data_IF_909843923953
#
_entry.id   IF_909843923953
#
_cell.length_a   1.000
_cell.length_b   1.000
_cell.length_c   1.000
_cell.angle_alpha   90.00
_cell.angle_beta   90.00
_cell.angle_gamma   90.00
#
_symmetry.space_group_name_H-M   'P 1'
#
loop_
_entity.id
_entity.type
_entity.pdbx_description
1 polymer ?
#
# COMPACT_ATOMS: atom_id res chain seq x y z
N UNK A 1 31.58 -31.42 -24.26
CA UNK A 1 31.78 -33.11 -24.96
C UNK A 1 31.89 -33.99 -23.84
N UNK A 2 30.83 -34.83 -24.11
CA UNK A 2 30.32 -35.90 -22.99
C UNK A 2 30.17 -35.56 -21.85
N UNK A 3 28.69 -35.61 -21.28
CA UNK A 3 28.19 -36.61 -20.78
C UNK A 3 26.54 -35.91 -20.86
N UNK A 4 25.90 -36.57 -22.48
CA UNK A 4 24.43 -36.98 -22.75
C UNK A 4 24.78 -38.64 -22.54
N UNK A 5 24.26 -38.89 -21.49
CA UNK A 5 24.30 -40.35 -21.34
C UNK A 5 23.83 -40.63 -19.60
N UNK A 6 22.33 -40.44 -19.15
CA UNK A 6 22.10 -41.78 -18.09
C UNK A 6 20.66 -41.72 -17.83
N UNK A 7 19.80 -40.73 -18.05
CA UNK A 7 18.52 -40.46 -17.39
C UNK A 7 17.55 -40.68 -18.76
N UNK A 8 17.77 -41.65 -19.39
CA UNK A 8 16.87 -41.78 -20.39
C UNK A 8 17.21 -43.33 -20.87
N UNK A 9 16.93 -44.01 -19.39
CA UNK A 9 16.89 -45.40 -19.46
C UNK A 9 16.51 -45.82 -18.01
N UNK A 10 14.96 -45.70 -17.39
CA UNK A 10 14.13 -46.64 -16.94
C UNK A 10 12.61 -45.78 -16.44
N UNK A 11 12.09 -46.56 -17.53
CA UNK A 11 10.75 -47.13 -17.09
C UNK A 11 9.86 -47.52 -18.60
N UNK A 12 10.60 -48.42 -19.33
CA UNK A 12 10.29 -49.39 -20.33
C UNK A 12 10.51 -51.18 -19.73
N UNK A 13 9.66 -51.84 -18.71
CA UNK A 13 9.41 -53.40 -19.24
C UNK A 13 8.02 -53.16 -18.43
N UNK A 14 7.21 -53.57 -19.19
CA UNK A 14 6.46 -54.49 -19.92
C UNK A 14 5.69 -55.69 -18.58
N UNK A 15 4.45 -56.07 -19.21
CA UNK A 15 3.66 -57.16 -19.14
C UNK A 15 3.08 -57.41 -20.80
N UNK A 16 3.52 -58.38 -21.16
CA UNK A 16 2.56 -59.44 -22.15
C UNK A 16 1.87 -59.97 -21.76
N UNK A 17 0.45 -60.16 -22.50
CA UNK A 17 -0.22 -60.18 -23.83
C UNK A 17 -1.37 -60.74 -23.97
N UNK A 18 -2.09 -60.44 -25.39
CA UNK A 18 -2.98 -60.80 -26.78
C UNK A 18 -4.14 -61.75 -26.02
N UNK A 19 -4.94 -61.88 -26.81
CA UNK A 19 -4.80 -61.99 -28.03
C UNK A 19 -6.38 -61.43 -29.12
N UNK A 20 -5.82 -61.04 -30.28
CA UNK A 20 -6.62 -61.04 -31.41
C UNK A 20 -8.04 -61.04 -32.18
N UNK A 21 -8.74 -60.16 -32.68
CA UNK A 21 -9.99 -59.96 -33.72
C UNK A 21 -9.53 -59.65 -34.54
N UNK A 22 -9.37 -59.42 -35.98
CA UNK A 22 -9.04 -59.38 -37.30
C UNK A 22 -10.50 -58.25 -37.56
N UNK A 23 -10.79 -57.68 -38.61
CA UNK A 23 -9.79 -56.77 -40.11
C UNK A 23 -10.79 -55.36 -39.91
N UNK A 24 -9.73 -54.40 -40.80
CA UNK A 24 -9.88 -53.71 -42.03
C UNK A 24 -8.72 -52.58 -42.19
N UNK A 25 -7.57 -52.29 -42.20
CA UNK A 25 -6.68 -51.80 -43.31
C UNK A 25 -7.02 -50.38 -43.79
N UNK A 26 -7.15 -49.34 -43.50
CA UNK A 26 -6.33 -48.22 -44.02
C UNK A 26 -7.33 -46.72 -44.78
N UNK A 27 -7.28 -45.38 -43.95
CA UNK A 27 -6.43 -45.05 -43.84
C UNK A 27 -5.81 -43.94 -42.58
N UNK A 28 -5.17 -43.99 -42.18
CA UNK A 28 -4.51 -42.78 -41.25
C UNK A 28 -4.59 -41.71 -41.95
N UNK A 29 -5.60 -40.97 -41.21
CA UNK A 29 -5.31 -39.60 -41.45
C UNK A 29 -4.67 -38.93 -40.51
N UNK A 30 -3.62 -38.61 -40.53
CA UNK A 30 -2.86 -37.63 -39.39
C UNK A 30 -3.58 -36.42 -39.25
N UNK A 31 -4.00 -36.69 -38.07
CA UNK A 31 -4.93 -35.27 -37.58
C UNK A 31 -3.34 -34.50 -37.26
N UNK A 32 -3.07 -33.56 -37.67
CA UNK A 32 -2.03 -32.33 -37.30
C UNK A 32 -2.86 -31.48 -36.67
N UNK A 33 -2.78 -32.24 -35.00
CA UNK A 33 -2.97 -31.39 -34.16
C UNK A 33 -1.83 -30.29 -33.99
N UNK A 34 -2.20 -29.23 -34.87
CA UNK A 34 -1.51 -27.97 -34.73
C UNK A 34 -1.80 -26.83 -33.61
N UNK A 35 -1.20 -27.25 -32.49
CA UNK A 35 -0.92 -25.99 -31.44
C UNK A 35 -1.44 -24.66 -31.65
N UNK A 36 -2.57 -24.20 -32.72
CA UNK A 36 -3.32 -22.96 -32.50
C UNK A 36 -4.33 -23.63 -31.91
N UNK A 37 -4.38 -23.56 -30.80
CA UNK A 37 -5.74 -23.03 -30.07
C UNK A 37 -6.35 -21.40 -30.51
N UNK A 38 -7.02 -21.65 -31.34
CA UNK A 38 -7.35 -20.14 -31.57
C UNK A 38 -8.16 -20.07 -30.43
N UNK A 39 -7.77 -19.10 -29.22
CA UNK A 39 -8.57 -19.01 -28.22
C UNK A 39 -9.81 -18.01 -29.13
N UNK A 40 -10.89 -18.52 -29.11
CA UNK A 40 -12.17 -18.12 -30.09
C UNK A 40 -12.39 -16.71 -29.40
N UNK A 41 -12.51 -15.47 -30.36
CA UNK A 41 -13.05 -14.40 -29.83
C UNK A 41 -14.31 -14.80 -28.62
N UNK A 42 -14.09 -13.98 -27.27
CA UNK A 42 -15.49 -14.03 -27.16
C UNK A 42 -16.03 -12.27 -26.70
N UNK A 43 -17.38 -12.47 -26.11
CA UNK A 43 -17.79 -11.42 -25.46
C UNK A 43 -17.69 -11.13 -24.13
N UNK A 44 -17.17 -10.29 -23.71
CA UNK A 44 -16.75 -9.60 -22.25
C UNK A 44 -17.75 -8.49 -21.76
N UNK A 45 -18.42 -9.11 -20.97
CA UNK A 45 -18.98 -7.65 -20.61
C UNK A 45 -18.00 -6.64 -19.99
N UNK A 46 -18.25 -5.54 -20.46
CA UNK A 46 -17.79 -4.31 -20.17
C UNK A 46 -17.93 -3.92 -18.40
N UNK A 47 -19.36 -4.18 -17.90
CA UNK A 47 -19.32 -4.51 -16.59
C UNK A 47 -19.01 -4.81 -15.39
N UNK A 48 -18.71 -6.25 -15.79
CA UNK A 48 -17.68 -7.19 -15.05
C UNK A 48 -16.13 -7.23 -15.32
N UNK A 49 -15.67 -6.54 -15.90
CA UNK A 49 -14.14 -6.17 -16.55
C UNK A 49 -13.53 -5.29 -15.52
N UNK A 50 -14.59 -4.10 -15.52
CA UNK A 50 -14.50 -2.77 -15.13
C UNK A 50 -14.35 -3.27 -13.30
N UNK A 51 -15.59 -3.94 -12.91
CA UNK A 51 -15.34 -4.38 -11.36
C UNK A 51 -14.50 -5.19 -10.98
N UNK A 52 -14.37 -6.38 -11.82
CA UNK A 52 -12.64 -7.13 -12.10
C UNK A 52 -11.66 -6.41 -11.45
N UNK A 53 -11.25 -6.04 -12.24
CA UNK A 53 -9.79 -4.87 -12.06
C UNK A 53 -9.93 -3.88 -10.77
N UNK A 54 -10.80 -3.31 -11.01
CA UNK A 54 -10.99 -1.74 -9.69
C UNK A 54 -10.94 -2.62 -8.25
N UNK A 55 -11.39 -4.04 -8.52
CA UNK A 55 -11.22 -4.82 -7.06
C UNK A 55 -9.79 -5.39 -7.34
N UNK A 56 -9.20 -5.67 -7.86
CA UNK A 56 -7.69 -5.90 -8.00
C UNK A 56 -7.13 -4.83 -7.47
N UNK A 57 -7.03 -3.71 -7.98
CA UNK A 57 -6.72 -2.22 -7.81
C UNK A 57 -6.47 -2.18 -6.28
N UNK A 58 -8.11 -2.00 -5.48
CA UNK A 58 -7.75 -1.73 -4.38
C UNK A 58 -7.25 -2.59 -3.60
N UNK A 59 -7.70 -4.07 -3.71
CA UNK A 59 -7.19 -4.52 -2.39
C UNK A 59 -5.57 -5.29 -2.60
N UNK A 60 -5.41 -5.49 -3.64
CA UNK A 60 -3.50 -5.81 -4.21
C UNK A 60 -2.97 -4.89 -3.98
N UNK A 61 -2.79 -3.68 -4.41
CA UNK A 61 -2.42 -2.69 -4.56
C UNK A 61 -2.39 -1.03 -3.67
N UNK A 62 -3.66 -0.90 -3.71
CA UNK A 62 -3.86 0.66 -2.93
C UNK A 62 -3.68 0.37 -2.15
N UNK A 63 -4.79 -0.74 -0.66
CA UNK A 63 -4.47 -1.06 0.56
C UNK A 63 -3.03 -1.00 0.70
N UNK A 64 -2.50 -1.58 0.34
CA UNK A 64 -0.91 -1.90 0.61
C UNK A 64 -0.13 -0.93 0.64
N UNK A 65 -0.15 0.23 -0.69
CA UNK A 65 -0.15 1.77 -0.71
C UNK A 65 -0.21 2.13 0.57
N UNK A 66 -1.57 2.26 0.81
CA UNK A 66 -2.05 2.93 1.85
C UNK A 66 -1.46 2.50 3.43
N UNK A 67 -1.70 1.66 3.62
CA UNK A 67 -0.92 1.16 5.13
C UNK A 67 0.69 1.56 5.13
N UNK A 68 1.30 1.17 4.18
CA UNK A 68 2.94 1.69 4.07
C UNK A 68 3.07 3.54 4.16
N UNK A 69 2.11 4.04 3.46
CA UNK A 69 2.21 5.42 3.98
C UNK A 69 1.54 5.68 5.09
N UNK A 70 0.59 5.05 5.94
CA UNK A 70 0.12 5.47 7.28
C UNK A 70 1.42 5.30 7.69
N UNK A 71 2.06 3.87 8.26
CA UNK A 71 3.34 4.26 9.13
C UNK A 71 4.20 5.14 8.67
N UNK A 72 4.46 5.49 7.61
CA UNK A 72 5.46 6.51 7.55
C UNK A 72 5.28 7.77 7.52
N UNK A 73 4.01 8.19 7.72
CA UNK A 73 3.43 9.48 8.50
C UNK A 73 3.72 9.02 9.79
N UNK A 74 2.93 8.53 10.31
CA UNK A 74 3.16 8.08 11.60
C UNK A 74 4.70 8.56 12.34
N UNK A 75 6.07 7.73 11.58
CA UNK A 75 6.49 7.70 11.65
C UNK A 75 7.75 9.13 11.62
N UNK A 76 7.14 10.25 10.93
CA UNK A 76 7.59 11.46 10.39
C UNK A 76 7.04 12.26 11.68
N UNK A 77 5.44 12.10 12.05
CA UNK A 77 5.13 12.80 12.85
C UNK A 77 5.94 12.61 14.40
N UNK A 78 6.96 11.24 14.26
CA UNK A 78 7.18 11.31 16.05
C UNK A 78 8.38 11.76 15.45
N UNK A 79 8.86 12.03 14.64
CA UNK A 79 10.01 13.15 14.41
C UNK A 79 9.91 14.30 14.91
N UNK A 80 9.16 14.94 14.24
CA UNK A 80 8.01 17.16 14.36
C UNK A 80 7.68 16.93 15.72
N UNK A 81 7.40 15.50 16.87
CA UNK A 81 6.71 16.22 17.94
C UNK A 81 8.07 15.57 18.98
N UNK A 82 8.93 16.15 19.68
CA UNK A 82 9.63 15.88 20.75
C UNK A 82 9.02 16.53 22.05
N UNK A 83 9.46 15.44 22.94
CA UNK A 83 8.91 15.55 24.16
C UNK A 83 10.52 15.47 25.11
N UNK A 84 10.75 16.42 25.98
CA UNK A 84 12.05 16.56 26.77
C UNK A 84 11.72 17.23 27.54
N UNK A 85 12.68 16.74 28.93
CA UNK A 85 12.40 17.22 30.33
C UNK A 85 13.47 17.85 30.29
N UNK A 86 12.82 18.79 31.08
CA UNK A 86 13.86 20.23 31.46
C UNK A 86 14.20 20.64 32.72
N UNK A 87 14.94 21.16 33.31
CA UNK A 87 15.32 21.99 34.49
C UNK A 87 14.42 23.07 34.81
N UNK A 88 13.72 23.15 36.15
CA UNK A 88 12.79 24.53 35.64
C UNK A 88 13.62 25.80 35.92
N UNK A 89 14.71 25.42 36.42
CA UNK A 89 15.70 26.96 36.86
C UNK A 89 16.93 26.46 36.26
N UNK A 90 17.13 27.49 35.04
CA UNK A 90 18.08 28.22 34.62
C UNK A 90 18.65 29.75 35.42
N UNK A 91 18.46 29.17 36.92
CA UNK A 91 19.03 30.48 37.98
C UNK A 91 20.36 29.56 38.74
N UNK A 92 22.11 30.48 37.44
CA UNK A 92 22.86 30.34 38.54
C UNK A 92 22.40 30.88 39.74
N UNK A 93 23.00 30.38 40.76
CA UNK A 93 23.96 30.74 42.41
C UNK A 93 23.28 28.94 43.22
N UNK A 94 24.78 28.90 43.59
CA UNK A 94 25.28 28.45 44.83
C UNK A 94 24.01 27.72 45.93
N UNK A 95 23.83 26.79 46.53
CA UNK A 95 24.22 26.51 47.93
C UNK A 95 23.60 25.42 48.39
N UNK A 96 24.58 24.29 49.20
CA UNK A 96 24.08 23.16 49.78
C UNK A 96 22.99 23.21 50.82
N UNK A 97 22.40 21.42 50.48
CA UNK A 97 22.41 20.80 51.94
C UNK A 97 20.28 21.33 52.46
N UNK A 98 19.81 20.53 52.17
CA UNK A 98 18.71 20.25 53.14
C UNK A 98 17.91 19.04 52.97
N UNK A 99 17.96 17.96 53.55
CA UNK A 99 16.85 16.71 54.05
C UNK A 99 15.76 16.74 53.16
N UNK A 100 15.82 15.36 52.14
CA UNK A 100 14.73 14.52 52.12
C UNK A 100 13.33 14.98 53.15
N UNK A 101 12.60 15.04 51.55
CA UNK A 101 11.07 14.47 51.76
C UNK A 101 10.49 13.67 51.08
N UNK A 102 10.25 12.06 51.68
CA UNK A 102 9.98 11.24 50.45
C UNK A 102 8.27 11.67 49.99
N UNK A 103 8.18 12.49 49.04
CA UNK A 103 7.13 11.93 48.03
C UNK A 103 7.77 11.10 47.35
N UNK A 104 6.87 10.65 46.49
CA UNK A 104 7.41 9.34 45.40
C UNK A 104 7.92 10.19 44.23
N UNK A 105 9.26 10.88 44.32
CA UNK A 105 9.73 11.56 43.02
C UNK A 105 10.02 10.82 42.08
N UNK A 106 9.00 11.07 41.10
CA UNK A 106 9.13 10.28 39.83
C UNK A 106 9.94 9.97 39.31
N UNK A 107 10.38 8.23 39.56
CA UNK A 107 11.36 7.99 39.26
C UNK A 107 12.11 8.60 37.59
N UNK A 108 13.28 8.36 37.03
CA UNK A 108 13.96 8.36 35.75
C UNK A 108 13.12 7.94 35.05
N UNK A 109 12.77 6.62 35.31
CA UNK A 109 12.10 5.58 34.89
C UNK A 109 10.49 5.75 34.43
N UNK A 110 9.77 6.25 35.35
CA UNK A 110 8.51 7.17 35.44
C UNK A 110 8.62 7.90 34.54
N UNK A 111 9.04 8.76 33.80
CA UNK A 111 9.07 9.95 33.01
C UNK A 111 9.65 9.49 31.73
N UNK A 112 10.40 8.20 31.83
CA UNK A 112 10.78 7.43 30.30
C UNK A 112 9.57 6.48 29.77
N UNK A 113 8.65 5.82 31.42
CA UNK A 113 7.55 5.29 30.44
C UNK A 113 6.57 6.31 30.26
N UNK A 114 6.55 7.54 30.93
CA UNK A 114 5.02 8.72 30.59
C UNK A 114 5.89 9.08 28.91
N UNK A 115 6.93 9.49 28.91
CA UNK A 115 7.03 9.89 27.43
C UNK A 115 7.00 8.69 26.43
N UNK A 116 7.25 7.60 26.73
CA UNK A 116 6.60 6.44 25.84
C UNK A 116 5.13 6.05 25.68
N UNK A 117 4.57 6.15 26.42
CA UNK A 117 2.84 6.02 26.29
C UNK A 117 2.57 7.55 25.80
N UNK A 118 3.14 8.85 25.99
CA UNK A 118 2.71 9.91 25.58
C UNK A 118 2.77 9.69 23.74
N UNK A 119 4.38 9.19 23.12
CA UNK A 119 4.84 8.47 21.79
C UNK A 119 3.75 7.63 20.98
N UNK A 120 3.64 6.40 22.07
CA UNK A 120 2.41 5.59 21.70
C UNK A 120 1.35 6.03 21.58
N UNK A 121 0.38 7.01 21.92
CA UNK A 121 -0.94 7.56 21.86
C UNK A 121 -0.63 8.85 20.28
N UNK A 122 0.05 9.40 20.71
CA UNK A 122 0.38 10.24 19.33
C UNK A 122 0.06 9.66 18.01
N UNK A 123 1.18 8.18 17.94
CA UNK A 123 1.28 7.33 16.72
C UNK A 123 -0.20 6.52 16.71
N UNK A 124 -0.86 6.64 17.86
CA UNK A 124 -2.56 5.38 17.97
C UNK A 124 -3.28 6.99 17.11
N UNK A 125 -3.12 7.82 17.59
CA UNK A 125 -4.33 8.97 17.40
C UNK A 125 -4.04 9.34 15.68
N UNK A 126 -2.69 9.16 15.17
CA UNK A 126 -2.27 9.67 13.58
C UNK A 126 -2.76 8.84 13.04
N UNK A 127 -2.69 7.29 13.01
CA UNK A 127 -2.94 6.20 12.03
C UNK A 127 -4.84 6.50 12.57
N UNK A 128 -5.04 6.86 13.48
CA UNK A 128 -6.61 6.59 13.81
C UNK A 128 -7.48 7.76 12.83
N UNK A 129 -6.40 8.86 12.14
CA UNK A 129 -7.31 10.02 11.73
C UNK A 129 -6.97 9.92 10.16
N UNK A 130 -5.57 9.60 9.88
CA UNK A 130 -5.19 9.03 7.99
C UNK A 130 -6.23 8.69 7.66
N UNK A 131 -6.96 7.79 7.87
CA UNK A 131 -8.21 6.58 6.72
C UNK A 131 -8.74 7.74 6.66
N UNK A 132 -9.63 8.69 7.10
CA UNK A 132 -10.26 9.62 7.10
C UNK A 132 -10.15 10.67 6.28
N UNK A 133 -8.43 10.89 6.61
CA UNK A 133 -8.28 12.07 5.89
C UNK A 133 -7.83 11.52 4.44
N UNK A 134 -7.45 10.26 3.87
CA UNK A 134 -7.21 9.33 2.83
C UNK A 134 -8.57 9.65 2.13
N UNK A 135 -9.54 9.26 3.05
CA UNK A 135 -11.15 8.71 2.28
C UNK A 135 -11.45 10.94 1.51
N UNK A 136 -11.02 11.71 2.04
CA UNK A 136 -10.82 13.08 1.55
C UNK A 136 -10.35 13.30 0.40
N UNK A 137 -9.39 13.04 -0.09
CA UNK A 137 -8.34 13.75 -0.64
C UNK A 137 -8.20 12.41 -2.13
N UNK A 138 -8.32 11.05 -1.69
CA UNK A 138 -8.06 9.92 -2.80
C UNK A 138 -9.72 9.35 -3.15
N UNK A 139 -10.85 10.27 -3.00
CA UNK A 139 -11.89 9.78 -3.53
C UNK A 139 -11.63 9.39 -4.84
N UNK A 140 -11.08 10.05 -5.70
CA UNK A 140 -10.24 9.13 -7.56
C UNK A 140 -9.81 8.36 -7.50
N UNK A 141 -9.53 7.66 -6.34
CA UNK A 141 -8.89 6.14 -5.96
C UNK A 141 -9.90 5.28 -5.62
N UNK A 142 -11.20 5.87 -5.37
CA UNK A 142 -11.81 4.83 -4.78
C UNK A 142 -12.29 4.16 -5.39
N UNK A 143 -12.82 2.83 -5.05
CA UNK A 143 -13.39 1.58 -6.07
C UNK A 143 -14.59 2.19 -7.11
N UNK A 144 -14.95 2.99 -6.56
CA UNK A 144 -16.06 3.21 -7.30
C UNK A 144 -15.57 4.24 -8.52
N UNK A 145 -14.93 4.99 -8.26
CA UNK A 145 -14.08 6.35 -8.95
C UNK A 145 -13.28 5.41 -9.93
N UNK A 146 -12.20 4.16 -9.94
CA UNK A 146 -11.71 3.76 -10.72
C UNK A 146 -12.34 2.65 -12.06
N UNK A 147 -13.32 2.12 -10.85
CA UNK A 147 -14.26 1.28 -11.80
C UNK A 147 -15.13 1.81 -12.79
N UNK A 148 -15.50 3.30 -12.40
CA UNK A 148 -16.27 3.89 -13.87
C UNK A 148 -14.94 4.65 -14.98
N UNK A 149 -13.36 4.66 -14.65
CA UNK A 149 -12.53 5.06 -15.15
C UNK A 149 -12.31 3.65 -16.29
N UNK A 150 -12.51 2.56 -15.98
CA UNK A 150 -12.25 1.63 -16.30
C UNK A 150 -13.16 1.45 -17.37
N UNK A 151 -14.38 1.39 -16.58
CA UNK A 151 -15.85 1.53 -17.78
C UNK A 151 -15.35 2.80 -19.09
N UNK A 152 -15.22 3.14 -18.63
CA UNK A 152 -15.18 4.13 -19.75
C UNK A 152 -13.85 4.24 -20.86
N UNK A 153 -12.91 4.15 -19.80
CA UNK A 153 -11.24 3.95 -20.91
C UNK A 153 -11.54 2.74 -21.73
N UNK A 154 -12.50 1.38 -21.38
CA UNK A 154 -12.77 0.28 -22.05
C UNK A 154 -13.70 0.86 -23.00
N UNK A 155 -14.76 1.18 -22.92
CA UNK A 155 -15.88 1.82 -24.20
C UNK A 155 -15.13 2.89 -25.53
N UNK A 156 -14.43 3.69 -24.50
CA UNK A 156 -13.83 4.69 -25.62
C UNK A 156 -12.73 3.70 -26.65
N UNK A 157 -11.39 2.81 -26.31
CA UNK A 157 -11.02 2.01 -26.48
C UNK A 157 -11.68 0.52 -27.49
N UNK A 158 -12.24 0.17 -27.30
CA UNK A 158 -13.11 -1.19 -27.89
C UNK A 158 -14.37 -0.61 -27.91
N UNK A 159 -15.03 -1.05 -29.25
CA UNK A 159 -16.02 -0.92 -29.87
C UNK A 159 -17.14 -1.79 -29.21
N UNK A 160 -18.65 -1.18 -28.43
CA UNK A 160 -19.19 -1.94 -27.45
C UNK A 160 -20.38 -1.86 -28.21
N UNK A 161 -21.36 -3.14 -27.79
CA UNK A 161 -22.50 -3.47 -28.74
C UNK A 161 -23.33 -3.81 -27.07
N UNK A 162 -23.98 -3.27 -26.93
CA UNK A 162 -24.87 -3.70 -25.37
C UNK A 162 -24.22 -4.01 -24.22
N UNK A 163 -23.11 -2.66 -23.50
CA UNK A 163 -22.03 -3.29 -23.30
C UNK A 163 -21.00 -4.51 -23.07
N UNK A 164 -21.29 -5.27 -24.01
CA UNK A 164 -20.31 -6.38 -24.90
C UNK A 164 -19.39 -5.88 -25.97
N UNK A 165 -17.96 -6.45 -25.07
CA UNK A 165 -16.77 -5.96 -26.08
C UNK A 165 -16.23 -7.37 -26.73
N UNK A 166 -15.54 -7.12 -27.91
CA UNK A 166 -14.32 -8.68 -28.15
C UNK A 166 -13.23 -8.78 -27.15
N UNK A 167 -12.69 -9.88 -26.54
CA UNK A 167 -11.42 -10.16 -25.86
C UNK A 167 -10.44 -9.65 -26.78
N UNK A 168 -11.02 -10.15 -28.21
CA UNK A 168 -10.02 -9.89 -29.45
C UNK A 168 -9.05 -8.18 -28.66
N UNK A 169 -10.27 -7.48 -29.07
CA UNK A 169 -9.96 -5.96 -28.95
C UNK A 169 -8.89 -5.25 -27.42
N UNK A 170 -9.40 -6.42 -25.89
CA UNK A 170 -8.94 -6.30 -25.05
C UNK A 170 -7.75 -6.38 -25.14
N UNK A 171 -7.11 -7.57 -25.93
CA UNK A 171 -5.89 -8.49 -26.30
C UNK A 171 -5.26 -7.40 -26.86
N UNK A 172 -5.57 -6.51 -28.27
CA UNK A 172 -4.85 -5.94 -29.18
C UNK A 172 -4.70 -4.54 -28.41
N UNK A 173 -4.76 -4.15 -27.28
CA UNK A 173 -5.18 -2.74 -26.38
C UNK A 173 -5.00 -3.07 -25.29
N UNK A 174 -4.33 -4.05 -24.95
CA UNK A 174 -4.00 -4.68 -23.26
C UNK A 174 -3.11 -3.51 -22.65
N UNK A 175 -1.76 -3.39 -23.43
CA UNK A 175 -0.80 -2.43 -23.28
C UNK A 175 -1.15 -0.71 -22.77
N UNK A 176 -2.27 -0.40 -23.85
CA UNK A 176 -2.42 0.68 -24.08
C UNK A 176 -3.53 1.17 -23.00
N UNK A 177 -4.85 0.41 -22.43
CA UNK A 177 -5.80 0.26 -21.41
C UNK A 177 -4.55 0.50 -20.13
N UNK A 178 -3.77 -0.60 -20.08
CA UNK A 178 -2.75 -0.81 -18.90
C UNK A 178 -2.15 0.64 -18.49
N UNK A 179 -1.52 1.03 -19.31
CA UNK A 179 -0.62 2.67 -19.30
C UNK A 179 -1.63 3.54 -18.72
N UNK A 180 -2.78 3.65 -19.84
CA UNK A 180 -3.76 5.17 -19.35
C UNK A 180 -4.32 5.06 -18.04
N UNK A 181 -4.59 3.46 -17.32
CA UNK A 181 -5.04 2.91 -16.40
C UNK A 181 -4.02 3.34 -15.27
N UNK A 182 -2.29 3.29 -15.64
CA UNK A 182 -1.44 3.24 -14.43
C UNK A 182 -0.86 5.04 -14.35
N UNK A 183 -1.06 5.35 -15.59
CA UNK A 183 -1.34 6.97 -15.79
C UNK A 183 -2.02 8.19 -15.06
N UNK A 184 -3.70 7.37 -14.94
CA UNK A 184 -4.84 7.44 -13.86
C UNK A 184 -4.33 7.55 -12.13
N UNK A 185 -4.39 6.36 -12.06
CA UNK A 185 -3.48 5.85 -10.74
C UNK A 185 -2.52 6.82 -10.48
N UNK A 186 -1.28 6.90 -10.88
CA UNK A 186 0.02 7.57 -10.48
C UNK A 186 -0.65 9.04 -10.47
N UNK A 187 -1.54 9.92 -11.35
CA UNK A 187 -1.58 11.36 -11.17
C UNK A 187 -2.59 11.22 -9.79
N UNK A 188 -3.32 10.50 -9.92
CA UNK A 188 -4.22 11.01 -8.91
C UNK A 188 -3.48 10.70 -7.46
N UNK A 189 -2.35 9.61 -7.55
CA UNK A 189 -1.67 9.49 -5.95
C UNK A 189 -0.65 10.79 -5.63
N UNK A 190 -0.28 11.15 -7.16
CA UNK A 190 0.38 12.29 -6.63
C UNK A 190 -0.47 13.35 -6.13
N UNK A 191 -1.88 13.63 -6.63
CA UNK A 191 -2.29 14.63 -6.22
C UNK A 191 -2.86 14.49 -4.99
N UNK A 192 -2.80 13.59 -4.65
CA UNK A 192 -3.31 12.93 -3.13
C UNK A 192 -2.54 12.95 -2.30
N UNK A 193 -1.24 12.59 -2.21
CA UNK A 193 0.04 13.37 -1.97
C UNK A 193 0.47 14.33 -1.64
N UNK A 194 0.24 15.54 -2.60
CA UNK A 194 0.48 16.66 -2.72
C UNK A 194 -0.50 17.39 -1.69
N UNK A 195 -1.88 16.88 -1.42
CA UNK A 195 -2.76 17.52 -0.76
C UNK A 195 -2.73 17.18 0.65
N UNK A 196 -1.87 15.98 0.80
CA UNK A 196 -1.95 15.31 2.30
C UNK A 196 -0.67 16.59 2.66
N UNK A 197 0.58 16.47 2.00
CA UNK A 197 1.72 16.93 2.37
C UNK A 197 1.66 18.39 2.80
N UNK A 198 0.48 19.36 1.87
CA UNK A 198 1.00 20.56 2.07
C UNK A 198 -0.38 21.39 3.02
N UNK A 199 -1.26 20.39 3.63
CA UNK A 199 -2.45 20.46 3.97
C UNK A 199 -2.62 20.12 5.38
N UNK A 200 -2.71 18.62 5.14
CA UNK A 200 -3.34 17.78 5.95
C UNK A 200 -2.20 17.43 6.95
N UNK A 201 -0.97 16.94 6.98
CA UNK A 201 -0.30 16.86 8.04
C UNK A 201 0.26 17.80 8.86
N UNK A 202 0.66 19.49 8.17
CA UNK A 202 0.66 20.38 8.34
C UNK A 202 -0.94 20.88 9.95
N UNK A 203 -1.67 20.47 9.91
CA UNK A 203 -3.15 21.34 10.06
C UNK A 203 -2.92 19.91 11.56
N UNK A 204 -2.81 17.97 10.82
CA UNK A 204 -2.65 17.34 11.75
C UNK A 204 -1.67 17.40 13.03
N UNK A 205 -0.70 17.66 12.42
CA UNK A 205 0.71 18.10 13.06
C UNK A 205 0.02 18.95 14.23
N UNK A 206 -0.29 20.34 13.65
CA UNK A 206 -0.79 21.28 14.74
C UNK A 206 -1.23 21.17 15.89
N UNK A 207 -2.63 20.35 15.52
CA UNK A 207 -4.17 19.37 16.38
C UNK A 207 -3.26 18.88 17.13
N UNK A 208 -2.18 18.16 16.90
CA UNK A 208 -1.68 16.86 18.15
C UNK A 208 -0.71 17.92 18.70
N UNK A 209 -0.06 18.63 18.94
CA UNK A 209 0.85 19.56 19.27
C UNK A 209 -0.29 20.28 20.13
N UNK A 210 -1.03 20.97 20.25
CA UNK A 210 -2.07 21.77 20.81
C UNK A 210 -2.66 20.44 21.84
N UNK A 211 -2.75 19.55 21.30
CA UNK A 211 -3.27 18.53 22.75
C UNK A 211 -2.50 18.21 23.58
N UNK A 212 -1.24 17.82 22.98
CA UNK A 212 0.03 17.25 23.82
C UNK A 212 0.35 18.01 24.84
N UNK A 213 0.03 19.74 24.31
CA UNK A 213 0.11 20.73 25.35
C UNK A 213 -0.05 20.75 26.60
N UNK A 214 -1.77 20.72 26.32
CA UNK A 214 -2.53 20.81 27.11
C UNK A 214 -2.41 19.31 27.97
N UNK A 215 -1.89 18.33 27.70
CA UNK A 215 -1.71 16.99 28.57
C UNK A 215 -0.25 17.39 29.57
N UNK A 216 0.81 17.75 28.71
CA UNK A 216 2.01 18.19 29.51
C UNK A 216 1.63 19.30 30.59
N UNK A 217 0.96 20.35 30.06
CA UNK A 217 0.80 21.36 31.17
C UNK A 217 -0.15 20.76 32.31
N UNK A 218 -1.16 19.66 32.28
CA UNK A 218 -2.04 19.23 33.39
C UNK A 218 -0.64 18.08 33.85
N UNK A 219 0.22 17.18 33.56
CA UNK A 219 1.31 16.56 33.71
C UNK A 219 2.12 17.70 35.02
N UNK A 220 2.64 18.35 34.37
CA UNK A 220 3.87 19.08 34.57
C UNK A 220 3.23 20.47 35.85
N UNK A 221 1.56 20.51 36.54
CA UNK A 221 0.89 21.17 37.17
C UNK A 221 0.70 20.13 38.26
N UNK A 222 0.42 18.97 38.43
CA UNK A 222 -0.23 17.77 38.93
C UNK A 222 1.02 17.28 39.59
N UNK A 223 2.03 16.90 38.91
CA UNK A 223 2.72 15.64 39.47
C UNK A 223 4.36 16.52 39.57
N UNK A 224 4.32 17.36 38.88
CA UNK A 224 6.23 18.48 38.70
C UNK A 224 6.11 20.00 39.78
N UNK A 225 5.04 20.43 39.81
CA UNK A 225 4.89 21.42 40.23
C UNK A 225 5.82 21.79 41.68
N UNK A 226 6.47 20.78 41.99
CA UNK A 226 7.09 21.18 43.25
C UNK A 226 9.01 20.14 42.82
N UNK A 227 8.87 19.69 41.98
CA UNK A 227 10.19 19.41 40.99
C UNK A 227 10.73 20.65 40.07
N UNK A 228 11.87 20.28 40.25
CA UNK A 228 13.26 20.95 39.73
C UNK A 228 13.04 20.64 38.17
N UNK A 229 12.15 20.25 37.39
CA UNK A 229 11.71 19.28 36.07
C UNK A 229 10.11 19.45 35.94
N UNK A 230 10.55 20.17 34.29
CA UNK A 230 8.99 19.80 33.42
C UNK A 230 8.94 19.53 32.16
N UNK A 231 7.82 18.86 32.07
CA UNK A 231 7.88 18.50 29.99
C UNK A 231 7.84 19.51 29.55
N UNK A 232 9.17 19.46 28.64
CA UNK A 232 8.76 20.56 27.17
C UNK A 232 8.61 20.20 25.99
N UNK A 233 7.17 20.79 25.39
CA UNK A 233 7.26 20.44 24.12
C UNK A 233 7.77 20.88 22.93
N UNK A 234 8.62 20.17 21.89
CA UNK A 234 9.18 20.96 20.49
C UNK A 234 8.67 20.87 19.82
N UNK A 235 7.81 21.36 18.76
CA UNK A 235 7.46 20.97 17.71
C UNK A 235 8.70 21.51 15.81
N UNK A 236 8.94 20.42 15.59
CA UNK A 236 9.39 20.66 14.58
C UNK A 236 8.30 21.23 13.63
N UNK A 237 8.13 21.91 12.70
CA UNK A 237 7.44 22.46 11.55
C UNK A 237 7.32 21.62 10.27
N UNK A 238 6.55 21.21 9.46
CA UNK A 238 6.30 20.32 8.63
C UNK A 238 6.97 20.27 7.70
N UNK A 239 6.98 21.61 7.16
CA UNK A 239 7.31 22.28 6.41
C UNK A 239 9.00 22.90 6.20
N UNK A 240 9.99 22.12 6.81
CA UNK A 240 11.08 22.71 7.30
C UNK A 240 12.00 22.61 5.72
N UNK A 241 12.97 23.58 5.96
CA UNK A 241 13.92 24.40 4.38
C UNK A 241 13.92 22.46 3.72
N UNK A 242 13.67 21.32 3.93
CA UNK A 242 14.61 20.06 2.78
C UNK A 242 13.50 19.32 3.16
N UNK A 243 11.84 19.30 3.15
CA UNK A 243 10.95 18.62 3.39
C UNK A 243 10.67 18.64 2.01
N UNK A 244 10.54 17.14 1.18
CA UNK A 244 10.72 16.57 0.15
C UNK A 244 9.53 15.03 0.36
N UNK A 245 8.82 15.10 1.44
CA UNK A 245 7.95 14.17 1.71
C UNK A 245 7.22 13.74 0.73
N UNK A 246 6.36 14.02 -0.06
CA UNK A 246 5.96 13.59 -1.69
C UNK A 246 6.50 13.01 -2.00
N UNK A 247 7.66 12.98 -2.73
CA UNK A 247 8.57 12.06 -3.43
C UNK A 247 8.75 11.02 -2.69
N UNK A 248 9.29 11.19 -1.11
CA UNK A 248 9.09 9.96 -0.38
C UNK A 248 7.97 9.21 -0.62
N UNK A 249 6.37 9.49 -0.51
CA UNK A 249 5.19 9.02 -0.41
C UNK A 249 5.64 8.37 -1.92
N UNK A 250 5.67 8.95 -2.92
CA UNK A 250 5.59 8.28 -4.15
C UNK A 250 6.24 7.20 -4.23
N UNK A 251 7.70 7.29 -3.89
CA UNK A 251 8.76 6.38 -3.98
C UNK A 251 7.83 4.95 -3.47
N UNK A 252 7.46 5.19 -2.09
CA UNK A 252 6.94 3.66 -1.27
C UNK A 252 5.51 3.38 -1.94
N UNK A 253 4.70 4.09 -3.06
CA UNK A 253 3.97 3.93 -3.39
C UNK A 253 4.35 3.23 -5.15
N UNK A 254 5.17 3.45 -5.60
CA UNK A 254 6.13 2.56 -6.37
C UNK A 254 6.16 1.59 -6.09
N UNK A 255 7.03 1.62 -5.07
CA UNK A 255 7.70 -0.32 -4.60
C UNK A 255 7.04 -0.45 -3.11
N UNK A 256 5.78 -0.63 -2.94
CA UNK A 256 5.29 -1.18 -1.73
C UNK A 256 6.05 -2.26 -1.52
N UNK A 257 6.38 -2.45 -0.19
CA UNK A 257 7.62 -3.41 -0.13
C UNK A 257 6.77 -4.25 0.81
N UNK A 258 6.78 -5.48 -0.14
CA UNK A 258 6.54 -6.86 -0.54
C UNK A 258 7.93 -7.53 -0.56
N UNK A 259 8.56 -7.43 0.24
CA UNK A 259 9.83 -8.83 0.29
C UNK A 259 9.25 -10.28 -0.13
N UNK A 260 8.24 -10.76 -0.63
CA UNK A 260 7.21 -12.07 -0.72
C UNK A 260 6.43 -12.33 -2.37
N UNK A 261 7.56 -11.26 -3.65
CA UNK A 261 6.88 -11.61 -4.50
C UNK A 261 8.48 -10.89 -6.05
N UNK A 262 9.40 -12.06 -5.30
CA UNK A 262 10.00 -12.33 -6.70
C UNK A 262 8.71 -13.15 -7.39
N UNK A 263 9.01 -12.64 -8.59
CA UNK A 263 7.33 -12.92 -9.93
C UNK A 263 6.46 -12.02 -10.38
N UNK A 264 6.53 -10.91 -10.45
CA UNK A 264 5.34 -11.16 -11.66
C UNK A 264 5.51 -9.87 -12.74
N UNK A 265 5.14 -10.80 -13.97
CA UNK A 265 5.33 -9.99 -14.93
C UNK A 265 3.49 -9.41 -15.31
N UNK A 266 3.17 -9.31 -14.36
CA UNK A 266 1.64 -9.04 -14.29
C UNK A 266 1.11 -7.72 -15.22
N UNK A 267 1.95 -6.59 -15.14
CA UNK A 267 1.58 -5.02 -15.73
C UNK A 267 0.79 -5.15 -16.97
N UNK A 268 0.99 -5.97 -17.95
CA UNK A 268 -0.21 -5.94 -18.97
C UNK A 268 -0.99 -6.89 -19.50
N UNK A 269 -0.76 -7.83 -19.09
CA UNK A 269 -2.16 -9.25 -18.69
C UNK A 269 -2.97 -8.98 -18.25
N UNK A 270 -3.06 -8.46 -17.18
CA UNK A 270 -4.45 -8.48 -16.58
C UNK A 270 -5.70 -8.06 -17.13
N UNK A 271 -5.76 -7.30 -17.89
CA UNK A 271 -6.95 -7.17 -18.88
C UNK A 271 -7.16 -8.08 -19.71
N UNK A 272 -6.23 -9.16 -20.11
CA UNK A 272 -6.72 -10.55 -20.29
C UNK A 272 -6.83 -11.36 -19.65
N UNK A 273 -5.99 -11.46 -18.94
CA UNK A 273 -6.89 -12.70 -17.42
C UNK A 273 -8.17 -12.32 -16.97
N UNK A 274 -8.55 -10.71 -16.60
CA UNK A 274 -9.65 -10.62 -16.51
C UNK A 274 -10.96 -10.56 -17.26
N UNK A 275 -10.66 -10.70 -18.33
CA UNK A 275 -11.27 -11.03 -19.91
C UNK A 275 -12.12 -12.44 -19.60
N UNK A 276 -11.54 -12.85 -19.35
CA UNK A 276 -11.86 -14.62 -19.36
C UNK A 276 -12.70 -14.79 -17.85
N UNK A 277 -12.75 -13.68 -17.07
CA UNK A 277 -13.58 -14.27 -16.27
C UNK A 277 -14.75 -13.47 -16.24
N UNK A 278 -14.60 -12.24 -16.93
CA UNK A 278 -15.76 -11.26 -17.41
C UNK A 278 -16.70 -11.75 -19.69
N UNK A 279 -16.30 -13.34 -19.22
CA UNK A 279 -16.56 -13.92 -20.54
C UNK A 279 -18.34 -14.02 -20.44
N UNK A 280 -19.32 -13.88 -21.77
CA UNK A 280 -20.44 -14.20 -21.62
C UNK A 280 -20.75 -15.10 -22.41
#
# INVERSE_FOLDING_TARGET
>A
MKIILYILLLLISTTLALPVGTSTSIAAEEEDLSLSEIEESFGVQVDRIAQLIATHIQFDHLDAVISNIDKEIATQFRHHIQINVQPTTLTKESNQFTLQKQLPTLDVMDLEILKSQMSAAIQAHTEGNLPITWDKFADKLSRQAIETYIRQLTIETCPSDDDLISSQCLTDNAVNLAKKLDDYIFTNLADAFEALDQHALPDLLQHTAEDLKGILNYFNLAFLSSENRQFVLEVIPWNDDNHDFKSKLLDIALHPSNDMLEDKTHSTSFFIEFAAMARV
#
